data_IF_192688947833
#
_entry.id   IF_192688947833
#
_cell.length_a   1.000
_cell.length_b   1.000
_cell.length_c   1.000
_cell.angle_alpha   90.00
_cell.angle_beta   90.00
_cell.angle_gamma   90.00
#
_symmetry.space_group_name_H-M   'P 1'
#
loop_
_entity.id
_entity.type
_entity.pdbx_description
1 polymer ?
#
# COMPACT_ATOMS: atom_id res chain seq x y z
N UNK A 1 22.26 -22.46 7.35
CA UNK A 1 21.58 -21.31 8.04
C UNK A 1 20.87 -21.21 9.49
N UNK A 2 21.72 -20.68 10.77
CA UNK A 2 20.65 -20.13 11.57
C UNK A 2 19.93 -19.30 11.78
N UNK A 3 18.54 -19.61 11.37
CA UNK A 3 17.53 -18.64 11.51
C UNK A 3 17.66 -17.28 12.41
N UNK A 4 17.98 -15.59 12.04
CA UNK A 4 18.12 -14.61 12.41
C UNK A 4 17.00 -13.88 12.43
N UNK A 5 16.21 -13.44 11.54
CA UNK A 5 15.18 -12.79 11.89
C UNK A 5 13.46 -14.19 12.01
N UNK A 6 12.72 -13.09 12.24
CA UNK A 6 11.78 -13.95 13.51
C UNK A 6 10.67 -12.82 13.25
N UNK A 7 9.27 -13.36 12.70
CA UNK A 7 8.22 -12.21 12.61
C UNK A 7 7.06 -13.44 12.88
N UNK A 8 6.96 -14.44 13.45
CA UNK A 8 5.65 -14.73 13.50
C UNK A 8 4.61 -15.23 12.68
N UNK A 9 5.54 -15.74 11.41
CA UNK A 9 5.14 -16.38 10.30
C UNK A 9 4.87 -18.09 10.51
N UNK A 10 3.07 -18.11 10.51
CA UNK A 10 3.12 -19.54 10.80
C UNK A 10 3.60 -20.62 9.38
N UNK A 11 3.80 -20.10 7.80
CA UNK A 11 4.54 -20.65 7.10
C UNK A 11 5.84 -21.04 7.28
N UNK A 12 6.35 -20.25 8.11
CA UNK A 12 7.86 -20.50 8.62
C UNK A 12 8.17 -21.25 9.74
N UNK A 13 7.53 -20.75 10.68
CA UNK A 13 7.10 -21.39 12.10
C UNK A 13 8.23 -20.83 12.81
N UNK A 14 8.58 -19.07 12.37
CA UNK A 14 9.37 -18.34 13.14
C UNK A 14 8.26 -17.86 14.23
N UNK A 15 8.08 -17.88 15.26
CA UNK A 15 7.10 -17.37 16.19
C UNK A 15 8.59 -16.63 17.36
N UNK A 16 8.11 -15.57 17.69
CA UNK A 16 9.29 -15.38 19.00
C UNK A 16 9.26 -15.86 19.92
N UNK A 17 8.51 -16.51 20.47
CA UNK A 17 8.79 -17.90 21.16
C UNK A 17 9.79 -18.78 21.03
N UNK A 18 9.61 -19.37 19.68
CA UNK A 18 10.72 -20.58 19.60
C UNK A 18 12.14 -19.22 19.42
N UNK A 19 12.16 -18.46 18.85
CA UNK A 19 13.41 -17.71 19.05
C UNK A 19 14.05 -17.61 20.34
N UNK A 20 13.23 -17.16 20.88
CA UNK A 20 13.15 -16.92 22.33
C UNK A 20 13.87 -18.47 23.72
N UNK A 21 12.79 -19.52 23.00
CA UNK A 21 13.67 -20.93 23.80
C UNK A 21 14.77 -21.38 23.15
N UNK A 22 15.15 -20.89 22.05
CA UNK A 22 16.10 -21.88 20.89
C UNK A 22 17.41 -21.07 21.34
N UNK A 23 17.42 -20.01 22.10
CA UNK A 23 18.80 -19.21 22.31
C UNK A 23 18.88 -19.26 23.91
N UNK A 24 18.49 -20.26 24.08
CA UNK A 24 18.44 -20.11 25.96
C UNK A 24 19.17 -21.74 26.41
N UNK A 25 20.37 -21.46 27.44
CA UNK A 25 21.14 -22.66 27.56
C UNK A 25 20.50 -22.95 29.23
N UNK A 26 21.05 -24.29 29.92
CA UNK A 26 20.68 -24.24 30.95
C UNK A 26 21.54 -23.56 32.02
N UNK A 27 21.36 -22.74 33.12
CA UNK A 27 22.06 -22.04 33.69
C UNK A 27 22.68 -20.70 33.64
N UNK A 28 21.95 -20.00 32.17
CA UNK A 28 22.40 -19.09 31.49
C UNK A 28 21.88 -17.11 32.57
N UNK A 29 22.53 -16.60 32.16
CA UNK A 29 21.97 -15.47 32.03
C UNK A 29 21.63 -14.61 31.07
N UNK A 30 20.21 -14.21 31.50
CA UNK A 30 19.60 -13.56 30.96
C UNK A 30 19.26 -11.88 30.91
N UNK A 31 18.96 -11.31 30.12
CA UNK A 31 18.80 -9.83 30.25
C UNK A 31 17.95 -9.49 29.37
N UNK A 32 16.25 -8.55 29.65
CA UNK A 32 15.20 -8.44 28.96
C UNK A 32 15.22 -7.06 29.27
N UNK A 33 15.05 -5.69 28.56
CA UNK A 33 14.24 -4.58 28.44
C UNK A 33 13.25 -4.70 27.55
N UNK A 34 12.31 -4.77 28.22
CA UNK A 34 11.10 -5.08 27.33
C UNK A 34 9.54 -3.88 28.10
N UNK A 35 9.15 -2.81 27.34
CA UNK A 35 8.32 -1.78 27.70
C UNK A 35 7.65 -2.23 28.35
N UNK A 36 6.82 -3.53 27.80
CA UNK A 36 5.75 -4.04 28.46
C UNK A 36 5.83 -5.83 28.63
N UNK A 37 5.29 -6.29 29.84
CA UNK A 37 5.35 -7.30 30.23
C UNK A 37 4.05 -7.95 30.59
N UNK A 38 3.72 -8.91 29.81
CA UNK A 38 2.41 -9.56 30.57
C UNK A 38 2.34 -11.02 30.60
N UNK A 39 3.11 -11.55 29.83
CA UNK A 39 3.37 -13.16 29.74
C UNK A 39 4.40 -13.98 30.60
N UNK A 40 3.62 -14.82 31.77
CA UNK A 40 4.74 -15.28 32.85
C UNK A 40 5.23 -16.40 32.42
N UNK A 41 4.61 -17.15 30.93
CA UNK A 41 4.64 -19.00 30.90
C UNK A 41 6.12 -18.81 30.44
N UNK A 42 6.63 -17.73 29.18
CA UNK A 42 8.00 -17.84 28.82
C UNK A 42 8.84 -17.91 29.87
N UNK A 43 8.74 -16.88 30.94
CA UNK A 43 9.36 -16.53 32.04
C UNK A 43 9.69 -18.08 32.90
N UNK A 44 8.59 -18.36 33.28
CA UNK A 44 8.38 -19.98 33.87
C UNK A 44 9.56 -20.92 32.76
N UNK A 45 9.39 -20.98 31.80
CA UNK A 45 10.39 -21.82 31.14
C UNK A 45 11.71 -21.43 31.28
N UNK A 46 11.93 -20.26 30.71
CA UNK A 46 13.23 -19.83 31.16
C UNK A 46 13.75 -20.28 32.72
N UNK A 47 13.05 -19.38 34.11
CA UNK A 47 13.73 -19.99 34.92
C UNK A 47 13.26 -21.73 35.41
N UNK A 48 13.06 -22.44 34.83
CA UNK A 48 12.70 -23.77 34.83
C UNK A 48 14.23 -24.45 34.83
N UNK A 49 15.15 -24.01 33.71
CA UNK A 49 16.37 -24.41 32.88
C UNK A 49 17.33 -23.46 33.93
N UNK A 50 16.78 -22.88 34.81
CA UNK A 50 17.82 -22.70 36.19
C UNK A 50 18.46 -21.39 35.99
N UNK A 51 18.19 -20.16 34.46
CA UNK A 51 18.50 -19.23 34.39
C UNK A 51 18.56 -18.14 34.89
N UNK A 52 19.28 -17.08 35.13
CA UNK A 52 19.51 -15.90 36.12
C UNK A 52 18.93 -14.83 35.06
N UNK A 53 17.93 -14.43 35.76
CA UNK A 53 16.83 -12.80 35.11
C UNK A 53 17.16 -11.66 35.12
N UNK A 54 17.84 -10.76 34.64
CA UNK A 54 17.94 -9.46 34.98
C UNK A 54 16.37 -8.39 34.17
N UNK A 55 15.41 -8.40 34.02
CA UNK A 55 14.54 -7.97 33.40
C UNK A 55 14.22 -6.26 34.47
N UNK A 56 14.03 -5.40 32.90
CA UNK A 56 13.49 -4.00 32.89
C UNK A 56 12.14 -3.72 32.33
N UNK A 57 11.46 -3.30 32.67
CA UNK A 57 10.15 -3.01 32.37
C UNK A 57 9.52 -1.84 32.54
N UNK A 58 8.56 -1.07 31.95
CA UNK A 58 7.75 -0.06 32.24
C UNK A 58 6.23 -0.40 32.77
N UNK A 59 6.50 0.52 33.83
CA UNK A 59 4.72 0.85 34.44
C UNK A 59 4.33 1.16 33.91
N UNK A 60 3.20 0.72 33.06
CA UNK A 60 2.14 0.96 32.59
C UNK A 60 0.86 0.31 31.60
N UNK A 61 -0.21 0.51 30.82
CA UNK A 61 -0.73 -0.59 30.31
C UNK A 61 0.18 -0.98 28.85
N UNK A 62 0.06 -1.78 28.56
CA UNK A 62 -0.80 -3.16 29.18
C UNK A 62 0.34 -4.00 30.58
N UNK A 63 1.29 -3.55 30.72
CA UNK A 63 2.19 -4.55 32.00
C UNK A 63 0.98 -4.97 32.89
N UNK A 64 1.47 -5.97 33.36
CA UNK A 64 0.47 -6.94 34.46
C UNK A 64 1.07 -6.56 35.26
N UNK A 65 0.24 -6.16 36.81
CA UNK A 65 0.66 -6.27 37.69
C UNK A 65 0.69 -7.64 38.31
N UNK A 66 -0.02 -8.39 37.76
CA UNK A 66 -0.27 -9.75 38.30
C UNK A 66 1.01 -10.69 37.76
N UNK A 67 1.31 -10.22 36.62
CA UNK A 67 2.57 -11.09 36.07
C UNK A 67 3.95 -10.68 37.11
N UNK A 68 4.21 -9.10 37.31
CA UNK A 68 5.32 -8.76 37.55
C UNK A 68 4.75 -9.43 39.39
N UNK A 69 4.14 -9.72 40.42
CA UNK A 69 3.68 -10.23 41.17
C UNK A 69 4.50 -11.44 40.62
N UNK A 70 4.12 -12.28 39.71
CA UNK A 70 4.38 -14.24 40.21
C UNK A 70 6.13 -13.67 39.66
N UNK A 71 6.43 -12.90 38.85
CA UNK A 71 7.84 -12.61 38.62
C UNK A 71 8.69 -12.32 39.80
N UNK A 72 8.63 -11.61 40.64
CA UNK A 72 9.16 -11.04 41.98
C UNK A 72 9.75 -12.13 42.67
N UNK A 73 8.60 -13.51 42.89
CA UNK A 73 8.06 -14.90 43.67
C UNK A 73 9.78 -15.54 43.67
N UNK A 74 10.28 -15.54 42.29
CA UNK A 74 11.47 -16.10 42.20
C UNK A 74 12.88 -15.51 42.41
N UNK A 75 13.87 -16.69 43.31
CA UNK A 75 14.93 -16.27 43.34
C UNK A 75 15.71 -16.06 42.76
N UNK A 76 16.03 -16.61 41.67
CA UNK A 76 16.80 -16.09 40.35
C UNK A 76 16.45 -15.07 39.63
N UNK A 77 15.33 -14.00 40.20
CA UNK A 77 14.85 -12.74 39.05
C UNK A 77 15.34 -11.57 39.53
N UNK A 78 15.98 -10.64 39.15
CA UNK A 78 16.21 -9.12 39.26
C UNK A 78 15.42 -8.11 38.68
N UNK A 79 14.51 -7.65 38.93
CA UNK A 79 13.28 -6.88 38.02
C UNK A 79 13.41 -5.50 38.70
N UNK A 80 13.90 -4.70 37.51
CA UNK A 80 13.81 -2.73 37.82
C UNK A 80 12.44 -2.41 36.58
N UNK A 81 12.00 -1.30 37.21
CA UNK A 81 11.28 -0.42 36.03
C UNK A 81 11.79 1.21 35.79
N UNK A 82 10.74 1.51 34.99
CA UNK A 82 10.62 2.55 34.51
C UNK A 82 9.21 2.87 34.35
N UNK A 83 8.47 4.42 34.78
CA UNK A 83 6.96 5.16 34.58
C UNK A 83 6.90 5.72 33.24
N UNK A 84 8.33 6.19 32.67
CA UNK A 84 8.25 6.94 31.61
C UNK A 84 7.51 6.05 30.61
N UNK A 85 6.59 7.02 29.83
CA UNK A 85 6.04 6.42 28.29
C UNK A 85 7.30 6.51 27.56
N UNK A 86 8.13 7.59 27.60
CA UNK A 86 9.34 6.77 26.38
C UNK A 86 10.47 5.82 26.27
N UNK A 87 10.12 5.01 27.63
CA UNK A 87 11.04 3.83 27.81
C UNK A 87 9.76 2.73 26.71
N UNK A 88 10.49 2.40 25.89
CA UNK A 88 10.18 1.36 24.84
C UNK A 88 11.29 0.60 24.34
N UNK A 89 12.22 -0.11 25.17
CA UNK A 89 13.03 -1.05 24.05
C UNK A 89 12.45 -2.47 23.79
N UNK A 90 12.77 -3.31 23.29
CA UNK A 90 12.64 -4.60 23.13
C UNK A 90 14.11 -5.19 22.90
N UNK A 91 14.78 -5.77 24.01
CA UNK A 91 15.85 -6.02 23.84
C UNK A 91 15.97 -7.70 24.42
N UNK A 92 16.28 -8.17 24.38
CA UNK A 92 16.66 -9.42 25.07
C UNK A 92 17.77 -10.13 24.70
N UNK A 93 18.90 -10.44 26.21
CA UNK A 93 20.71 -10.35 25.60
C UNK A 93 20.85 -11.85 26.02
N UNK A 94 21.22 -13.12 25.08
CA UNK A 94 21.13 -14.34 26.09
C UNK A 94 22.72 -14.72 26.15
N UNK A 95 23.27 -14.36 27.54
CA UNK A 95 24.65 -13.97 27.50
C UNK A 95 25.26 -13.20 26.97
N UNK A 96 26.67 -14.10 26.32
CA UNK A 96 27.54 -13.40 25.47
C UNK A 96 27.41 -13.57 24.00
N UNK A 97 26.19 -14.27 23.59
CA UNK A 97 26.05 -15.06 22.58
C UNK A 97 25.05 -14.48 21.50
N UNK A 98 23.98 -13.91 22.07
CA UNK A 98 23.16 -13.57 20.77
C UNK A 98 22.01 -12.40 21.36
N UNK A 99 21.71 -11.56 20.66
CA UNK A 99 20.61 -10.63 21.05
C UNK A 99 19.64 -10.57 19.79
N UNK A 100 18.18 -10.60 20.45
CA UNK A 100 17.02 -10.61 19.87
C UNK A 100 16.91 -9.03 20.19
N UNK A 101 16.63 -8.10 19.18
CA UNK A 101 16.21 -6.93 18.72
C UNK A 101 14.98 -6.91 17.50
N UNK A 102 14.23 -6.09 17.96
CA UNK A 102 13.41 -6.12 17.57
C UNK A 102 12.02 -4.96 17.84
N UNK A 103 10.51 -5.13 17.53
CA UNK A 103 9.23 -5.04 17.95
C UNK A 103 8.58 -5.67 19.12
N UNK A 104 8.91 -6.94 19.75
CA UNK A 104 8.27 -7.51 20.35
C UNK A 104 8.29 -7.44 21.80
N UNK A 105 7.09 -7.01 22.14
CA UNK A 105 7.36 -7.31 23.57
C UNK A 105 7.04 -8.36 24.47
N UNK A 106 7.70 -8.81 25.91
CA UNK A 106 7.17 -10.03 26.52
C UNK A 106 5.79 -10.10 26.78
N UNK A 107 5.10 -10.21 25.91
CA UNK A 107 3.47 -10.37 25.72
C UNK A 107 2.64 -11.11 24.88
N UNK A 108 1.56 -12.28 25.06
CA UNK A 108 1.41 -13.19 24.43
C UNK A 108 1.16 -13.28 23.52
N UNK A 109 0.67 -11.53 22.91
CA UNK A 109 0.22 -11.21 21.40
C UNK A 109 1.70 -11.27 20.65
N UNK A 110 2.48 -10.68 20.92
CA UNK A 110 3.73 -10.17 20.49
C UNK A 110 4.55 -11.79 20.71
N UNK A 111 4.26 -12.40 20.84
CA UNK A 111 5.41 -13.35 21.05
C UNK A 111 4.95 -14.65 20.00
N UNK A 112 2.94 -14.69 19.90
CA UNK A 112 2.81 -15.86 19.10
C UNK A 112 1.73 -15.36 17.86
N UNK A 113 1.63 -13.87 18.08
CA UNK A 113 -0.02 -13.20 17.12
C UNK A 113 0.09 -12.45 16.13
N UNK A 114 1.32 -11.09 17.00
CA UNK A 114 1.38 -10.03 16.42
C UNK A 114 2.26 -10.18 14.99
N UNK A 115 2.33 -9.67 13.99
CA UNK A 115 2.93 -8.70 13.08
C UNK A 115 4.34 -8.15 14.08
N UNK A 116 5.24 -9.18 14.22
CA UNK A 116 6.41 -8.49 14.79
C UNK A 116 7.65 -8.78 14.22
N UNK A 117 8.84 -7.80 14.06
CA UNK A 117 9.90 -8.18 13.50
C UNK A 117 10.96 -8.04 14.73
N UNK A 118 11.62 -9.36 14.57
CA UNK A 118 12.99 -9.61 15.70
C UNK A 118 14.53 -10.17 14.66
N UNK A 119 15.19 -9.27 14.94
CA UNK A 119 16.61 -9.72 14.54
C UNK A 119 17.48 -10.47 15.47
N UNK A 120 18.18 -11.42 15.11
CA UNK A 120 19.49 -12.18 15.76
C UNK A 120 20.46 -11.46 15.57
N UNK A 121 21.65 -10.76 16.43
CA UNK A 121 22.19 -10.34 16.50
C UNK A 121 23.64 -10.94 17.06
N UNK A 122 24.53 -11.38 16.64
CA UNK A 122 25.71 -12.38 16.84
C UNK A 122 27.11 -11.76 18.14
N UNK A 123 27.30 -12.26 18.36
CA UNK A 123 28.43 -11.75 19.56
C UNK A 123 29.71 -10.85 18.95
N UNK A 124 30.17 -11.76 17.33
CA UNK A 124 30.64 -11.28 16.21
C UNK A 124 30.60 -9.33 15.73
N UNK A 125 29.37 -9.18 16.12
CA UNK A 125 28.79 -8.11 15.51
C UNK A 125 29.03 -6.89 16.45
N UNK A 126 30.01 -5.80 16.05
CA UNK A 126 29.85 -4.53 16.40
C UNK A 126 29.51 -3.92 17.29
N UNK A 127 28.20 -4.08 17.03
CA UNK A 127 26.90 -3.69 17.91
C UNK A 127 26.20 -4.53 19.01
N UNK A 128 26.66 -5.75 18.99
CA UNK A 128 26.64 -6.37 20.04
C UNK A 128 27.09 -6.07 21.40
N UNK A 129 28.37 -5.48 22.25
CA UNK A 129 28.34 -4.54 23.16
C UNK A 129 28.28 -3.31 23.33
N UNK A 130 27.82 -2.56 22.57
CA UNK A 130 26.92 -1.13 22.61
C UNK A 130 25.39 -1.32 22.84
N UNK A 131 24.55 -2.32 22.66
CA UNK A 131 23.78 -2.85 23.25
C UNK A 131 24.01 -3.50 24.72
N UNK A 132 25.03 -4.29 24.97
CA UNK A 132 25.42 -4.60 26.74
C UNK A 132 25.77 -3.34 26.98
N UNK A 133 26.10 -2.88 26.53
CA UNK A 133 26.49 -1.17 27.30
C UNK A 133 25.09 -0.51 27.76
N UNK A 134 24.17 -0.43 26.37
CA UNK A 134 23.29 0.39 26.65
C UNK A 134 22.35 -0.86 27.81
N UNK A 135 21.91 -1.69 27.60
CA UNK A 135 21.04 -2.02 28.70
C UNK A 135 21.71 -1.79 30.53
N UNK A 136 22.80 -1.71 30.20
CA UNK A 136 23.41 -1.70 31.74
C UNK A 136 23.65 -0.01 32.04
N UNK A 137 23.15 0.39 30.98
CA UNK A 137 23.04 2.09 31.50
C UNK A 137 21.37 2.21 32.06
N UNK A 138 20.55 1.41 31.50
CA UNK A 138 19.16 1.07 31.39
C UNK A 138 19.19 0.25 33.21
N UNK A 139 19.96 -0.74 33.33
CA UNK A 139 19.56 -1.02 34.65
C UNK A 139 20.03 -0.37 35.91
N UNK A 140 21.21 0.76 35.60
CA UNK A 140 21.09 1.07 36.56
C UNK A 140 20.68 2.69 36.68
N UNK A 141 20.38 2.92 35.81
CA UNK A 141 19.07 4.50 35.95
C UNK A 141 17.76 3.45 36.31
N UNK A 142 17.14 2.54 36.27
CA UNK A 142 15.78 1.92 36.62
C UNK A 142 15.87 1.52 37.90
N UNK A 143 14.56 1.74 38.49
CA UNK A 143 13.88 2.13 40.47
C UNK A 143 13.75 0.13 40.59
N UNK A 144 14.00 -0.37 41.16
CA UNK A 144 14.01 -1.82 41.62
C UNK A 144 12.54 -1.35 41.69
N UNK A 145 12.11 -2.91 41.47
CA UNK A 145 10.71 -3.55 41.36
C UNK A 145 10.69 -4.03 43.19
N UNK A 146 9.59 -3.06 43.50
CA UNK A 146 9.41 -3.85 45.03
C UNK A 146 7.52 -4.28 45.32
N UNK A 147 7.22 -5.33 46.34
CA UNK A 147 6.17 -5.74 46.49
C UNK A 147 5.63 -4.43 46.60
N UNK A 148 5.55 -3.21 46.98
CA UNK A 148 5.11 -1.63 47.73
C UNK A 148 4.96 -1.59 46.14
N UNK A 149 5.86 -1.49 45.61
CA UNK A 149 6.05 -0.30 43.97
C UNK A 149 4.61 -1.32 42.96
N UNK A 150 4.66 -3.09 43.45
CA UNK A 150 3.58 -3.56 42.17
C UNK A 150 2.22 -2.94 43.21
N UNK A 151 2.01 -3.11 44.46
CA UNK A 151 0.52 -3.23 44.87
C UNK A 151 0.09 -1.58 44.58
N UNK A 152 1.04 -0.48 44.83
CA UNK A 152 0.41 0.64 44.43
C UNK A 152 0.30 0.85 42.85
N UNK A 153 0.99 -0.07 41.91
CA UNK A 153 0.68 0.41 40.57
C UNK A 153 -0.56 -0.81 40.32
N UNK A 154 -1.04 -1.64 40.95
CA UNK A 154 -2.26 -2.53 40.94
C UNK A 154 -3.48 -1.56 41.04
N UNK A 155 -3.11 -0.60 42.44
CA UNK A 155 -4.36 -0.03 42.54
C UNK A 155 -4.50 1.34 41.20
N UNK A 156 -3.10 1.81 41.07
CA UNK A 156 -3.68 2.34 39.75
C UNK A 156 -4.11 2.20 38.45
N UNK A 157 -4.05 0.79 38.10
CA UNK A 157 -4.30 -0.21 36.61
C UNK A 157 -5.32 -0.46 37.16
N UNK A 158 -6.20 -1.06 38.55
CA UNK A 158 -7.61 -1.04 38.63
C UNK A 158 -8.34 0.24 37.91
N UNK A 159 -8.06 1.24 38.69
CA UNK A 159 -9.08 2.34 39.06
C UNK A 159 -8.92 2.65 37.31
N UNK A 160 -7.92 2.19 36.41
CA UNK A 160 -8.13 2.88 35.45
C UNK A 160 -8.54 1.82 33.95
N UNK A 161 -8.84 0.46 34.40
CA UNK A 161 -9.08 -0.56 33.89
C UNK A 161 -9.81 -0.15 32.42
N UNK A 162 -11.53 0.59 32.99
CA UNK A 162 -12.41 1.12 31.93
C UNK A 162 -11.75 1.71 30.47
N UNK A 163 -10.57 2.57 30.74
CA UNK A 163 -10.32 2.84 29.63
C UNK A 163 -9.89 1.98 28.27
N UNK A 164 -9.39 1.38 29.14
CA UNK A 164 -8.81 -0.22 28.13
C UNK A 164 -10.19 -0.66 26.95
N UNK A 165 -11.54 -0.02 27.92
CA UNK A 165 -12.58 -1.08 27.59
C UNK A 165 -12.85 0.12 26.03
N UNK A 166 -13.36 1.02 26.59
CA UNK A 166 -13.05 2.75 25.42
C UNK A 166 -12.19 1.87 24.22
N UNK A 167 -10.98 1.61 24.35
CA UNK A 167 -10.34 1.75 23.35
C UNK A 167 -10.09 0.43 22.13
N UNK A 168 -10.97 -0.67 23.02
CA UNK A 168 -11.05 -1.51 22.54
C UNK A 168 -12.58 -1.56 21.39
N UNK A 169 -13.92 -0.43 21.87
CA UNK A 169 -14.79 -0.46 21.31
C UNK A 169 -14.19 0.88 20.39
N UNK A 170 -13.46 1.44 20.19
CA UNK A 170 -12.88 2.26 19.15
C UNK A 170 -12.43 1.37 17.99
N UNK A 171 -11.50 0.42 18.68
CA UNK A 171 -10.80 -0.40 17.30
C UNK A 171 -12.01 -1.27 16.77
N UNK A 172 -12.65 -2.05 17.74
CA UNK A 172 -14.40 -2.27 17.43
C UNK A 172 -14.46 -1.97 16.21
N UNK A 173 -14.77 -0.76 16.41
CA UNK A 173 -15.38 0.48 15.44
C UNK A 173 -15.47 0.69 14.67
N UNK A 174 -13.45 0.86 14.50
CA UNK A 174 -12.74 0.46 13.46
C UNK A 174 -13.06 -0.56 12.33
N UNK A 175 -12.52 -1.54 12.63
CA UNK A 175 -13.10 -2.82 12.22
C UNK A 175 -14.60 -3.11 11.28
N UNK A 176 -15.47 -2.74 12.25
CA UNK A 176 -16.72 -2.52 11.92
C UNK A 176 -17.22 -1.77 10.48
N UNK A 177 -16.55 -0.97 10.90
CA UNK A 177 -16.79 0.21 9.56
C UNK A 177 -16.01 0.40 8.45
N UNK A 178 -14.61 0.23 8.61
CA UNK A 178 -13.35 -0.02 7.50
C UNK A 178 -13.48 -1.62 7.14
N UNK A 179 -14.01 -2.17 7.96
CA UNK A 179 -13.36 -3.95 7.47
C UNK A 179 -11.86 -4.36 8.37
N UNK A 180 -12.35 -5.70 8.69
CA UNK A 180 -11.04 -6.27 9.38
C UNK A 180 -9.85 -6.58 8.40
N UNK A 181 -9.05 -5.48 8.11
CA UNK A 181 -8.03 -5.51 7.24
C UNK A 181 -6.80 -5.82 7.70
N UNK A 182 -6.20 -7.15 7.97
CA UNK A 182 -5.40 -7.78 8.25
C UNK A 182 -4.44 -8.39 7.33
N UNK A 183 -2.86 -8.33 7.94
CA UNK A 183 -1.91 -9.00 6.67
C UNK A 183 -2.03 -10.65 7.11
N UNK A 184 -1.77 -11.15 5.98
CA UNK A 184 -1.46 -12.66 6.24
C UNK A 184 -0.33 -13.62 6.30
N UNK A 185 -0.15 -13.38 7.87
CA UNK A 185 0.89 -14.25 8.63
C UNK A 185 0.65 -15.26 9.33
N UNK A 186 -0.66 -14.98 10.12
CA UNK A 186 -1.06 -15.92 10.58
C UNK A 186 -2.65 -16.45 10.27
N UNK A 187 -2.53 -17.83 9.28
CA UNK A 187 -3.78 -18.13 9.07
C UNK A 187 -4.96 -18.60 10.17
N UNK A 188 -5.30 -17.49 10.60
CA UNK A 188 -6.62 -18.05 11.50
C UNK A 188 -8.20 -17.24 10.40
N UNK A 189 -8.66 -18.15 9.95
CA UNK A 189 -10.27 -18.64 9.76
C UNK A 189 -10.51 -17.15 8.70
N UNK A 190 -9.82 -16.68 7.84
CA UNK A 190 -9.99 -15.28 7.47
C UNK A 190 -11.76 -15.64 6.65
N UNK A 191 -12.45 -14.70 6.16
CA UNK A 191 -13.72 -15.43 5.13
C UNK A 191 -13.08 -14.74 4.09
N UNK A 192 -13.19 -15.52 3.32
CA UNK A 192 -13.09 -15.12 1.51
C UNK A 192 -13.92 -13.60 1.27
N UNK A 193 -13.14 -12.91 0.75
CA UNK A 193 -12.71 -11.81 -0.06
C UNK A 193 -13.68 -12.16 -1.22
N UNK A 194 -14.60 -11.58 -1.48
CA UNK A 194 -15.38 -11.43 -2.83
C UNK A 194 -14.15 -11.33 -4.17
N UNK A 195 -14.42 -12.21 -4.85
CA UNK A 195 -13.84 -11.59 -6.39
C UNK A 195 -13.77 -10.43 -6.68
N UNK A 196 -15.35 -10.10 -6.42
CA UNK A 196 -15.45 -8.36 -7.06
C UNK A 196 -14.34 -7.48 -6.08
N UNK A 197 -14.21 -7.63 -4.68
CA UNK A 197 -13.52 -6.98 -4.12
C UNK A 197 -11.90 -7.12 -3.78
N UNK A 198 -11.83 -8.38 -4.14
CA UNK A 198 -10.02 -8.59 -4.45
C UNK A 198 -9.72 -7.87 -5.57
N UNK A 199 -10.59 -7.58 -7.05
CA UNK A 199 -10.38 -7.11 -7.98
C UNK A 199 -10.23 -5.33 -7.78
N UNK A 200 -11.25 -4.72 -7.42
CA UNK A 200 -11.43 -3.69 -7.25
C UNK A 200 -10.15 -2.94 -6.16
N UNK A 201 -9.77 -3.88 -5.25
CA UNK A 201 -8.29 -3.49 -3.95
C UNK A 201 -7.33 -3.71 -4.98
N UNK A 202 -7.14 -4.62 -6.20
CA UNK A 202 -6.21 -4.77 -6.95
C UNK A 202 -5.81 -3.63 -8.07
N UNK A 203 -7.50 -3.18 -8.30
CA UNK A 203 -8.00 -2.30 -9.04
C UNK A 203 -7.15 -0.87 -8.52
N UNK A 204 -7.36 -0.34 -7.74
CA UNK A 204 -7.08 0.63 -6.78
C UNK A 204 -5.81 1.13 -6.74
N UNK A 205 -4.87 0.14 -6.45
CA UNK A 205 -3.52 -0.12 -5.99
C UNK A 205 -2.75 0.53 -7.22
N UNK A 206 -3.12 -0.51 -8.31
CA UNK A 206 -2.23 -0.21 -9.53
C UNK A 206 -2.91 1.36 -10.24
N UNK A 207 -3.78 1.44 -10.03
CA UNK A 207 -4.29 2.99 -10.50
C UNK A 207 -3.51 4.64 -9.91
N UNK A 208 -3.85 3.93 -8.58
CA UNK A 208 -2.98 5.11 -7.47
C UNK A 208 -1.44 4.91 -7.84
N UNK A 209 -0.73 3.95 -8.42
CA UNK A 209 0.72 4.27 -8.63
C UNK A 209 0.86 4.72 -9.32
N UNK A 210 -0.05 4.31 -10.68
CA UNK A 210 -0.05 5.62 -12.16
C UNK A 210 -0.10 6.54 -12.16
N UNK A 211 -1.60 7.57 -10.90
CA UNK A 211 -1.88 8.40 -11.33
C UNK A 211 -0.78 9.15 -10.68
N UNK A 212 0.31 8.60 -9.26
CA UNK A 212 1.20 9.23 -8.66
C UNK A 212 2.63 9.69 -9.39
N UNK A 213 2.61 8.51 -10.16
CA UNK A 213 3.55 8.60 -11.72
C UNK A 213 3.11 9.60 -12.52
N UNK A 214 2.02 8.97 -13.26
CA UNK A 214 1.61 10.52 -13.95
C UNK A 214 1.85 12.00 -13.40
N UNK A 215 1.63 12.30 -12.06
CA UNK A 215 1.77 13.78 -11.42
C UNK A 215 3.25 13.71 -11.19
N UNK A 216 3.91 13.20 -10.87
CA UNK A 216 5.41 13.52 -10.38
C UNK A 216 5.90 13.84 -12.05
N UNK A 217 5.75 13.45 -13.39
CA UNK A 217 5.66 13.88 -14.98
C UNK A 217 4.93 15.28 -14.99
N UNK A 218 3.54 15.54 -14.43
CA UNK A 218 2.87 16.68 -14.38
C UNK A 218 3.79 17.76 -13.88
N UNK A 219 4.11 17.77 -12.68
CA UNK A 219 4.43 18.97 -12.07
C UNK A 219 5.71 19.43 -12.45
N UNK A 220 6.97 18.62 -12.93
CA UNK A 220 8.00 18.98 -14.20
C UNK A 220 7.18 19.49 -14.98
N UNK A 221 6.19 19.35 -16.19
CA UNK A 221 5.47 19.93 -17.29
C UNK A 221 5.38 21.06 -16.91
N UNK A 222 4.40 21.19 -15.52
CA UNK A 222 4.02 22.51 -15.29
C UNK A 222 4.76 23.84 -14.52
N UNK A 223 6.11 23.49 -14.88
CA UNK A 223 7.02 24.46 -15.17
C UNK A 223 7.47 24.95 -16.51
N UNK A 224 6.75 24.81 -18.03
CA UNK A 224 7.05 24.64 -19.23
C UNK A 224 5.72 25.49 -19.34
N UNK A 225 5.78 26.29 -20.79
CA UNK A 225 4.82 26.49 -21.14
C UNK A 225 4.20 25.36 -22.04
N UNK A 226 2.44 25.73 -22.18
CA UNK A 226 1.58 24.82 -22.81
C UNK A 226 1.95 25.05 -24.01
N UNK A 227 1.96 23.46 -24.65
CA UNK A 227 2.22 23.34 -26.19
C UNK A 227 1.04 24.14 -27.10
N UNK A 228 -0.11 23.85 -26.50
CA UNK A 228 -1.64 24.68 -27.28
C UNK A 228 -2.36 25.37 -26.03
N UNK A 229 -3.06 26.33 -26.37
CA UNK A 229 -4.34 27.68 -25.73
C UNK A 229 -4.71 26.36 -24.60
N UNK A 230 -4.72 26.35 -23.41
CA UNK A 230 -5.31 25.49 -22.33
C UNK A 230 -6.91 25.55 -22.34
N UNK A 231 -7.57 26.42 -23.10
CA UNK A 231 -8.70 26.91 -23.24
C UNK A 231 -9.20 25.29 -24.66
N UNK A 232 -8.69 25.08 -25.31
CA UNK A 232 -8.49 24.17 -25.94
C UNK A 232 -8.50 22.64 -25.84
N UNK A 233 -7.79 22.34 -24.95
CA UNK A 233 -7.18 20.95 -24.45
C UNK A 233 -7.32 21.25 -23.17
N UNK A 234 -6.86 20.04 -22.32
CA UNK A 234 -6.73 20.00 -20.93
C UNK A 234 -5.48 19.52 -20.65
N UNK A 235 -4.67 19.80 -19.93
CA UNK A 235 -3.25 19.78 -19.91
C UNK A 235 -3.09 17.92 -19.47
N UNK A 236 -3.98 17.09 -19.32
CA UNK A 236 -3.54 15.62 -18.86
C UNK A 236 -3.89 15.31 -20.54
N UNK A 237 -4.54 15.88 -21.73
CA UNK A 237 -4.21 14.74 -22.71
C UNK A 237 -3.46 15.56 -23.41
N UNK A 238 -2.61 16.69 -23.43
CA UNK A 238 -1.20 17.11 -23.89
C UNK A 238 -0.10 16.72 -23.05
N UNK A 239 -0.42 15.68 -22.14
CA UNK A 239 0.80 15.07 -21.27
C UNK A 239 0.93 13.49 -21.94
N UNK A 240 -0.60 12.97 -22.15
CA UNK A 240 -1.34 11.82 -22.75
C UNK A 240 -0.42 11.91 -24.26
N UNK A 241 -0.48 12.67 -24.98
CA UNK A 241 0.26 12.89 -26.50
C UNK A 241 1.68 13.11 -26.33
N UNK A 242 2.57 13.78 -25.03
CA UNK A 242 3.70 13.69 -24.83
C UNK A 242 4.46 12.68 -24.38
N UNK A 243 3.47 11.64 -23.68
CA UNK A 243 3.67 10.07 -23.36
C UNK A 243 3.93 9.39 -24.96
N UNK A 244 2.83 9.30 -25.70
CA UNK A 244 2.75 8.85 -27.42
C UNK A 244 3.97 9.24 -27.73
N UNK A 245 4.39 10.71 -27.74
CA UNK A 245 5.55 11.19 -28.29
C UNK A 245 7.07 10.31 -27.73
N UNK A 246 7.08 10.22 -26.56
CA UNK A 246 8.10 9.61 -25.92
C UNK A 246 8.09 8.27 -26.49
N UNK A 247 6.81 7.71 -26.42
CA UNK A 247 6.83 6.06 -26.75
C UNK A 247 7.24 6.02 -28.17
N UNK A 248 7.27 6.74 -29.16
CA UNK A 248 7.63 6.67 -30.44
C UNK A 248 9.07 6.71 -30.74
N UNK A 249 9.75 7.95 -30.21
CA UNK A 249 11.04 8.07 -30.56
C UNK A 249 12.36 7.78 -29.10
N UNK A 250 11.33 7.12 -27.98
CA UNK A 250 12.38 6.94 -26.69
C UNK A 250 12.15 5.84 -26.21
N UNK A 251 10.80 5.58 -25.87
CA UNK A 251 11.05 3.95 -25.17
C UNK A 251 10.28 3.26 -26.25
N UNK A 252 10.96 2.67 -27.03
CA UNK A 252 10.45 1.98 -28.63
C UNK A 252 10.80 0.65 -27.96
N UNK A 253 9.85 -0.67 -28.42
CA UNK A 253 10.21 -1.56 -28.19
C UNK A 253 10.12 -2.23 -26.82
N UNK A 254 11.33 -2.65 -26.40
CA UNK A 254 11.56 -2.99 -24.80
C UNK A 254 12.38 -2.22 -23.76
N UNK A 255 13.07 -1.12 -24.81
CA UNK A 255 13.65 -0.17 -24.04
C UNK A 255 13.63 0.38 -22.87
N UNK A 256 12.12 0.42 -22.22
CA UNK A 256 10.99 1.13 -21.12
C UNK A 256 11.73 0.14 -20.20
N UNK A 257 11.91 -1.01 -20.43
CA UNK A 257 11.45 -2.11 -19.42
C UNK A 257 13.51 -2.23 -18.39
N UNK A 258 14.15 -1.81 -19.28
CA UNK A 258 15.58 -1.63 -18.99
C UNK A 258 15.92 -0.32 -18.18
N UNK A 259 15.21 0.37 -17.90
CA UNK A 259 15.69 1.57 -17.33
C UNK A 259 15.94 1.46 -16.18
N UNK A 260 16.58 2.32 -15.15
CA UNK A 260 17.15 2.09 -13.89
C UNK A 260 15.20 2.82 -13.43
N UNK A 261 15.70 2.20 -12.05
CA UNK A 261 14.00 2.39 -11.34
C UNK A 261 14.72 3.34 -10.34
N UNK A 262 13.48 4.09 -10.11
CA UNK A 262 14.09 5.43 -9.06
C UNK A 262 13.63 6.88 -9.57
N UNK A 263 13.10 7.44 -9.00
CA UNK A 263 12.28 9.51 -9.47
C UNK A 263 13.95 10.12 -8.36
N UNK A 264 14.82 9.81 -9.06
CA UNK A 264 15.99 11.07 -8.71
C UNK A 264 16.14 11.66 -9.85
N UNK A 265 17.38 12.99 -8.96
CA UNK A 265 17.30 14.27 -10.29
C UNK A 265 17.77 13.60 -11.61
N UNK A 266 19.03 12.54 -11.59
CA UNK A 266 18.62 12.33 -13.65
C UNK A 266 17.57 11.84 -14.10
N UNK A 267 16.44 11.52 -13.37
CA UNK A 267 15.26 11.10 -14.14
C UNK A 267 14.37 12.24 -14.16
N UNK A 268 14.21 12.96 -13.25
CA UNK A 268 13.50 13.98 -13.63
C UNK A 268 14.77 15.36 -14.73
N UNK A 269 15.92 14.80 -14.90
CA UNK A 269 16.27 15.58 -15.74
C UNK A 269 16.41 15.34 -17.45
N UNK A 270 16.01 13.84 -17.83
CA UNK A 270 15.24 13.40 -18.38
C UNK A 270 14.45 13.91 -19.18
N UNK A 271 13.24 13.71 -18.14
CA UNK A 271 11.94 14.31 -18.07
C UNK A 271 12.03 15.30 -18.53
N UNK A 272 12.62 16.29 -18.26
CA UNK A 272 12.75 18.28 -18.35
C UNK A 272 12.99 18.05 -20.10
N UNK A 273 14.47 17.38 -20.18
CA UNK A 273 14.84 17.22 -21.20
C UNK A 273 14.01 16.85 -22.50
N UNK A 274 13.72 15.59 -22.10
CA UNK A 274 12.03 15.28 -23.17
C UNK A 274 10.83 16.50 -23.58
N UNK A 275 10.79 16.77 -22.35
CA UNK A 275 9.19 17.68 -22.19
C UNK A 275 10.05 19.25 -23.01
N UNK A 276 11.23 19.48 -22.53
CA UNK A 276 11.67 20.65 -23.46
C UNK A 276 11.62 20.40 -25.29
N UNK A 277 11.92 18.85 -25.86
CA UNK A 277 11.82 18.80 -26.87
C UNK A 277 10.57 18.34 -27.93
N UNK A 278 9.40 17.86 -26.97
CA UNK A 278 8.12 17.74 -27.39
C UNK A 278 7.59 18.81 -27.55
N UNK A 279 7.96 20.10 -26.63
CA UNK A 279 7.23 21.20 -26.83
C UNK A 279 7.51 22.26 -28.01
N UNK A 280 8.44 21.94 -28.38
CA UNK A 280 9.23 22.31 -30.47
C UNK A 280 8.90 21.84 -30.83
N UNK A 281 8.86 20.07 -30.84
CA UNK A 281 8.44 19.33 -31.92
C UNK A 281 7.30 18.99 -32.87
N UNK A 282 7.03 19.81 -33.67
CA UNK A 282 5.55 19.42 -34.45
C UNK A 282 5.20 17.89 -34.35
N UNK A 283 3.97 17.92 -34.17
CA UNK A 283 3.67 16.19 -33.85
C UNK A 283 1.69 16.03 -34.20
N UNK A 284 1.83 15.77 -35.45
CA UNK A 284 0.61 16.03 -36.47
C UNK A 284 -0.50 15.30 -35.72
N UNK A 285 -0.52 14.37 -35.00
CA UNK A 285 -1.86 13.41 -34.33
C UNK A 285 -2.26 14.50 -33.63
N UNK A 286 -1.15 15.55 -32.56
CA UNK A 286 -1.94 16.13 -31.18
C UNK A 286 -2.12 17.31 -31.93
N UNK A 287 -1.28 18.63 -32.66
CA UNK A 287 -1.87 19.56 -33.17
C UNK A 287 -3.46 19.73 -34.50
N UNK A 288 -2.77 18.44 -34.98
CA UNK A 288 -4.26 18.05 -36.57
C UNK A 288 -5.11 17.39 -36.21
N UNK A 289 -5.29 16.97 -35.02
CA UNK A 289 -5.86 15.57 -35.16
C UNK A 289 -6.82 15.52 -33.44
N UNK A 290 -5.94 15.32 -32.31
CA UNK A 290 -6.54 15.68 -31.32
C UNK A 290 -7.01 16.78 -30.58
N UNK A 291 -6.26 18.10 -30.81
CA UNK A 291 -6.99 19.24 -30.67
C UNK A 291 -8.04 19.61 -31.34
N UNK A 292 -8.19 19.77 -32.84
CA UNK A 292 -9.26 20.46 -33.66
C UNK A 292 -10.53 18.91 -33.79
N UNK A 293 -10.47 18.16 -33.80
CA UNK A 293 -11.29 16.74 -34.50
C UNK A 293 -11.76 16.26 -33.33
N UNK A 294 -10.56 15.68 -32.49
CA UNK A 294 -11.03 14.12 -31.90
C UNK A 294 -11.76 14.88 -30.77
N UNK A 295 -10.73 15.72 -29.65
CA UNK A 295 -11.31 15.88 -28.58
C UNK A 295 -12.66 16.63 -28.60
N UNK A 296 -13.07 18.22 -29.39
CA UNK A 296 -14.32 18.54 -29.70
C UNK A 296 -15.36 17.13 -29.69
N UNK A 297 -15.14 16.77 -30.70
CA UNK A 297 -15.71 15.30 -30.95
C UNK A 297 -16.24 14.75 -29.73
N UNK A 298 -15.20 13.77 -28.99
CA UNK A 298 -15.82 12.97 -27.90
C UNK A 298 -16.63 13.74 -26.90
N UNK A 299 -16.05 15.61 -26.87
CA UNK A 299 -16.85 16.47 -26.21
C UNK A 299 -18.28 16.86 -26.12
N UNK A 300 -18.69 16.82 -27.66
CA UNK A 300 -19.74 16.78 -28.13
C UNK A 300 -21.05 15.33 -27.74
N UNK A 301 -20.46 14.73 -27.76
CA UNK A 301 -21.49 13.38 -27.74
C UNK A 301 -21.43 12.84 -25.62
N UNK A 302 -20.19 13.26 -25.46
CA UNK A 302 -19.88 12.52 -24.01
C UNK A 302 -19.07 13.53 -22.84
N UNK A 303 -19.55 14.68 -23.16
CA UNK A 303 -18.86 15.83 -22.30
C UNK A 303 -20.06 16.79 -21.26
N UNK A 304 -21.20 15.94 -20.78
CA UNK A 304 -21.70 16.04 -19.58
C UNK A 304 -22.80 15.29 -19.91
N UNK A 305 -23.64 14.91 -18.71
CA UNK A 305 -24.97 14.02 -18.50
C UNK A 305 -26.13 14.20 -19.98
N UNK A 306 -26.35 15.50 -20.05
CA UNK A 306 -27.43 16.20 -20.71
C UNK A 306 -27.03 15.64 -22.43
N UNK A 307 -25.55 15.80 -22.73
CA UNK A 307 -24.84 15.44 -23.90
C UNK A 307 -25.29 13.94 -24.66
N UNK A 308 -24.45 13.01 -23.65
CA UNK A 308 -24.90 11.60 -23.71
C UNK A 308 -26.23 11.30 -23.73
N UNK A 309 -27.43 11.86 -22.98
CA UNK A 309 -28.48 11.49 -22.97
C UNK A 309 -29.21 11.85 -24.29
N UNK A 310 -29.12 12.81 -25.17
CA UNK A 310 -29.36 13.75 -26.46
C UNK A 310 -28.86 12.79 -27.88
N UNK A 311 -27.14 12.28 -27.14
CA UNK A 311 -26.75 11.59 -28.42
C UNK A 311 -27.26 10.07 -28.91
N UNK A 312 -27.22 9.98 -30.41
CA UNK A 312 -27.63 8.83 -30.75
C UNK A 312 -26.63 7.51 -30.71
N UNK A 313 -26.86 6.19 -31.19
CA UNK A 313 -25.89 5.30 -30.56
C UNK A 313 -24.75 5.80 -31.92
N UNK A 314 -25.01 5.88 -32.87
CA UNK A 314 -23.84 6.48 -33.53
C UNK A 314 -23.14 7.56 -33.46
N UNK A 315 -23.93 8.60 -32.47
CA UNK A 315 -22.71 9.46 -32.29
C UNK A 315 -21.71 9.33 -30.56
N UNK A 316 -21.78 8.26 -30.02
CA UNK A 316 -21.85 7.48 -28.86
C UNK A 316 -20.74 6.87 -29.70
N UNK A 317 -20.64 6.06 -30.32
CA UNK A 317 -19.87 4.83 -31.20
C UNK A 317 -18.51 5.74 -31.55
N UNK A 318 -18.75 6.69 -32.61
CA UNK A 318 -18.27 7.57 -32.88
C UNK A 318 -17.32 8.30 -31.96
N UNK A 319 -17.59 8.82 -30.80
CA UNK A 319 -16.81 9.27 -30.15
C UNK A 319 -16.18 8.15 -29.22
N UNK A 320 -16.46 7.28 -28.80
CA UNK A 320 -15.67 5.76 -28.41
C UNK A 320 -14.51 5.96 -29.55
N UNK A 321 -15.13 6.01 -30.67
CA UNK A 321 -13.82 5.60 -31.28
C UNK A 321 -12.32 6.98 -31.74
N UNK A 322 -12.15 7.69 -30.71
CA UNK A 322 -11.61 8.52 -30.16
C UNK A 322 -10.70 8.18 -29.99
N UNK A 323 -10.95 7.13 -28.93
CA UNK A 323 -10.21 6.20 -27.88
C UNK A 323 -9.44 4.90 -28.59
N UNK A 324 -8.02 5.15 -28.15
CA UNK A 324 -7.02 4.21 -29.28
C UNK A 324 -7.32 2.81 -28.76
N UNK A 325 -7.95 2.33 -27.16
CA UNK A 325 -8.45 1.11 -26.84
C UNK A 325 -9.47 0.79 -27.91
N UNK A 326 -10.43 1.69 -27.96
CA UNK A 326 -11.49 1.01 -28.66
C UNK A 326 -11.42 0.77 -30.31
N UNK A 327 -10.66 2.24 -30.85
CA UNK A 327 -10.76 2.16 -32.16
C UNK A 327 -9.82 1.01 -32.88
N UNK A 328 -8.25 0.53 -32.11
CA UNK A 328 -7.45 -0.33 -32.93
C UNK A 328 -7.90 -1.81 -32.40
N UNK A 329 -9.22 -2.14 -31.67
CA UNK A 329 -9.96 -3.44 -31.72
C UNK A 329 -10.47 -3.62 -33.32
N UNK A 330 -10.22 -2.87 -34.28
CA UNK A 330 -11.11 -2.99 -35.43
C UNK A 330 -9.88 -3.97 -36.30
N UNK A 331 -9.22 -3.99 -35.67
CA UNK A 331 -8.32 -5.40 -36.33
C UNK A 331 -8.52 -6.56 -36.14
N UNK A 332 -9.22 -6.61 -35.04
CA UNK A 332 -9.44 -8.02 -35.00
C UNK A 332 -11.42 -8.31 -35.44
N UNK A 333 -11.70 -7.30 -36.39
CA UNK A 333 -13.22 -7.48 -36.99
C UNK A 333 -12.82 -7.67 -38.51
N UNK A 334 -13.19 -8.87 -39.10
CA UNK A 334 -13.66 -8.91 -40.42
C UNK A 334 -13.94 -7.55 -41.04
N UNK A 335 -13.88 -7.16 -41.96
CA UNK A 335 -14.47 -5.72 -42.54
C UNK A 335 -14.44 -4.69 -41.46
N UNK A 336 -13.19 -4.26 -40.55
CA UNK A 336 -12.42 -3.19 -40.22
C UNK A 336 -13.41 -2.50 -39.09
N UNK A 337 -13.10 -1.24 -39.21
CA UNK A 337 -14.37 -0.17 -38.23
C UNK A 337 -15.00 -0.55 -38.42
N UNK A 338 -16.29 0.07 -39.39
CA UNK A 338 -17.40 -0.46 -39.81
C UNK A 338 -18.18 -1.79 -38.79
N UNK A 339 -17.52 -2.71 -38.95
CA UNK A 339 -18.03 -4.08 -38.34
C UNK A 339 -17.72 -3.93 -36.49
N UNK A 340 -16.97 -3.32 -36.35
CA UNK A 340 -16.14 -2.91 -35.12
C UNK A 340 -17.74 -1.83 -34.45
N UNK A 341 -18.21 -1.08 -34.84
CA UNK A 341 -18.85 0.02 -34.69
C UNK A 341 -20.40 -1.14 -35.03
N UNK A 342 -20.52 -1.57 -36.04
CA UNK A 342 -22.02 -2.65 -35.83
C UNK A 342 -21.90 -3.75 -34.94
N UNK A 343 -21.03 -3.89 -34.35
CA UNK A 343 -20.56 -5.20 -33.44
C UNK A 343 -21.17 -4.35 -32.14
N UNK A 344 -20.36 -3.29 -31.30
CA UNK A 344 -20.97 -2.73 -30.52
C UNK A 344 -22.47 -2.73 -30.48
N UNK A 345 -23.01 -1.70 -31.19
CA UNK A 345 -24.39 -1.19 -31.79
C UNK A 345 -25.18 -2.39 -31.61
N UNK A 346 -25.01 -3.99 -32.00
CA UNK A 346 -26.07 -4.52 -31.96
C UNK A 346 -26.05 -5.79 -30.28
N UNK A 347 -24.92 -5.21 -29.80
CA UNK A 347 -24.24 -6.11 -28.55
C UNK A 347 -25.09 -5.02 -27.23
N UNK A 348 -25.37 -3.96 -27.56
CA UNK A 348 -25.99 -3.09 -26.51
C UNK A 348 -26.70 -2.39 -26.73
N UNK A 349 -27.96 -2.07 -25.62
CA UNK A 349 -29.12 -1.53 -25.59
C UNK A 349 -28.85 0.07 -25.30
N UNK A 350 -29.38 0.99 -26.29
CA UNK A 350 -29.21 2.03 -26.25
C UNK A 350 -29.51 3.09 -24.70
N UNK A 351 -30.30 2.93 -24.23
CA UNK A 351 -30.35 3.14 -22.57
C UNK A 351 -29.34 2.41 -21.90
N UNK A 352 -29.06 1.07 -22.01
CA UNK A 352 -27.76 0.70 -20.92
C UNK A 352 -26.71 2.09 -21.27
N UNK A 353 -25.68 1.98 -22.27
CA UNK A 353 -25.15 2.48 -22.80
C UNK A 353 -24.80 3.82 -22.12
N UNK A 354 -26.12 4.80 -22.61
CA UNK A 354 -25.69 6.01 -21.88
C UNK A 354 -26.22 5.95 -20.53
N UNK A 355 -26.60 5.22 -19.89
CA UNK A 355 -26.45 5.46 -18.01
C UNK A 355 -25.15 4.75 -17.72
N UNK A 356 -24.70 3.64 -18.42
CA UNK A 356 -23.34 3.09 -17.79
C UNK A 356 -22.49 4.54 -18.47
N UNK A 357 -22.30 5.38 -19.53
CA UNK A 357 -21.14 6.07 -19.90
C UNK A 357 -21.55 7.20 -18.56
N UNK A 358 -22.73 7.83 -18.26
CA UNK A 358 -23.01 8.92 -17.68
C UNK A 358 -22.58 8.14 -16.08
N UNK A 359 -22.87 7.23 -15.83
CA UNK A 359 -22.38 6.93 -14.23
C UNK A 359 -20.93 6.56 -14.43
N UNK A 360 -20.14 6.20 -15.36
CA UNK A 360 -18.56 6.12 -15.31
C UNK A 360 -18.15 7.97 -15.27
N UNK A 361 -18.51 8.73 -16.19
CA UNK A 361 -18.18 10.03 -16.27
C UNK A 361 -18.52 10.87 -14.76
N UNK A 362 -19.81 11.06 -14.89
CA UNK A 362 -20.68 11.66 -13.77
C UNK A 362 -21.06 11.00 -13.17
N UNK A 363 -21.26 10.32 -12.48
CA UNK A 363 -21.62 9.71 -11.37
C UNK A 363 -20.92 9.97 -10.01
N UNK A 364 -22.06 9.61 -8.78
CA UNK A 364 -21.15 10.07 -7.50
C UNK A 364 -20.46 8.92 -6.73
N UNK A 365 -19.83 9.05 -5.79
CA UNK A 365 -18.77 8.30 -5.29
C UNK A 365 -17.49 8.24 -6.21
N UNK A 366 -16.81 7.24 -5.29
CA UNK A 366 -15.77 7.16 -5.87
C UNK A 366 -15.15 6.71 -7.01
N UNK A 367 -14.53 7.20 -8.47
CA UNK A 367 -14.38 7.29 -9.67
C UNK A 367 -13.60 5.73 -9.72
N UNK A 368 -12.59 5.15 -9.17
CA UNK A 368 -12.40 3.95 -9.09
C UNK A 368 -12.93 2.92 -9.11
N UNK A 369 -14.36 2.84 -7.95
CA UNK A 369 -15.10 2.40 -8.18
C UNK A 369 -15.96 2.24 -8.98
N UNK A 370 -16.23 3.26 -9.78
CA UNK A 370 -17.54 3.33 -10.93
C UNK A 370 -16.55 2.67 -12.13
N UNK A 371 -15.52 3.22 -12.16
CA UNK A 371 -14.64 2.48 -13.66
C UNK A 371 -14.58 0.53 -12.74
N UNK A 372 -14.39 0.06 -12.01
CA UNK A 372 -14.30 -1.37 -11.31
C UNK A 372 -16.23 -2.12 -11.77
N UNK A 373 -16.28 -1.09 -11.69
CA UNK A 373 -18.11 -1.96 -11.73
C UNK A 373 -18.29 -1.54 -13.25
N UNK A 374 -17.72 -0.90 -14.09
CA UNK A 374 -18.16 -0.84 -15.00
C UNK A 374 -17.49 -2.08 -16.24
N UNK A 375 -16.25 -2.64 -15.61
CA UNK A 375 -15.41 -3.55 -16.14
C UNK A 375 -15.90 -4.72 -15.96
N UNK A 376 -16.37 -5.02 -14.22
CA UNK A 376 -16.53 -6.23 -13.68
C UNK A 376 -18.41 -6.68 -13.09
N UNK A 377 -18.87 -5.15 -12.94
CA UNK A 377 -20.58 -5.37 -12.31
C UNK A 377 -21.49 -5.59 -14.09
N UNK A 378 -22.68 -6.62 -13.74
CA UNK A 378 -23.24 -7.51 -14.86
C UNK A 378 -24.51 -5.68 -15.24
N UNK A 379 -24.56 -4.70 -13.89
CA UNK A 379 -25.41 -3.75 -14.42
C UNK A 379 -24.69 -2.86 -15.57
N UNK A 380 -23.43 -2.37 -15.19
CA UNK A 380 -22.56 -1.55 -15.63
C UNK A 380 -21.91 -1.78 -17.06
N UNK A 381 -21.60 -3.15 -16.71
CA UNK A 381 -20.75 -3.58 -18.16
C UNK A 381 -21.21 -3.82 -19.19
N UNK A 382 -20.64 -3.48 -20.07
CA UNK A 382 -21.06 -3.19 -21.65
C UNK A 382 -20.29 -4.59 -22.77
N UNK A 383 -20.87 -5.00 -23.54
CA UNK A 383 -20.18 -5.79 -24.64
C UNK A 383 -19.48 -4.78 -25.12
N UNK A 384 -18.32 -5.31 -25.79
CA UNK A 384 -17.06 -4.55 -27.04
C UNK A 384 -16.48 -3.44 -26.08
N UNK A 385 -16.69 -2.96 -24.50
CA UNK A 385 -16.14 -2.44 -24.12
C UNK A 385 -15.21 -2.60 -22.95
N UNK A 386 -13.89 -2.77 -22.73
CA UNK A 386 -13.18 -3.58 -21.97
C UNK A 386 -12.44 -2.23 -20.65
N UNK A 387 -11.45 -3.11 -20.03
CA UNK A 387 -11.24 -2.36 -19.16
C UNK A 387 -9.86 -1.47 -19.52
N UNK A 388 -9.35 -1.41 -20.64
CA UNK A 388 -8.63 -0.51 -21.10
C UNK A 388 -9.79 0.71 -21.83
N UNK A 389 -11.05 0.48 -22.39
CA UNK A 389 -11.59 1.75 -23.01
C UNK A 389 -12.11 2.58 -21.64
N UNK A 390 -12.61 1.81 -20.32
CA UNK A 390 -13.43 2.27 -19.23
C UNK A 390 -11.97 3.57 -18.85
N UNK A 391 -10.67 2.62 -18.50
CA UNK A 391 -9.77 3.54 -18.24
C UNK A 391 -9.14 5.15 -18.99
N UNK A 392 -8.94 4.83 -20.30
CA UNK A 392 -9.20 5.73 -21.35
C UNK A 392 -9.96 6.54 -21.13
N UNK A 393 -11.32 6.21 -21.50
CA UNK A 393 -12.58 7.26 -21.36
C UNK A 393 -12.63 7.92 -20.28
N UNK A 394 -12.02 7.58 -19.26
CA UNK A 394 -11.95 8.26 -17.94
C UNK A 394 -10.89 9.80 -18.26
N UNK A 395 -9.93 8.80 -18.63
CA UNK A 395 -9.16 10.16 -18.84
C UNK A 395 -9.19 11.36 -19.54
N UNK A 396 -9.81 11.00 -20.28
CA UNK A 396 -10.48 11.93 -21.44
C UNK A 396 -11.81 12.85 -21.16
N UNK A 397 -12.80 12.47 -20.35
CA UNK A 397 -13.69 12.74 -20.46
C UNK A 397 -13.66 12.65 -18.94
N UNK A 398 -13.50 13.44 -17.41
CA UNK A 398 -14.04 13.31 -16.42
C UNK A 398 -14.28 14.53 -15.34
N UNK A 399 -15.02 14.62 -14.26
CA UNK A 399 -15.15 15.52 -13.43
C UNK A 399 -13.70 15.46 -12.71
N UNK A 400 -12.72 14.59 -11.87
CA UNK A 400 -11.84 14.77 -11.67
C UNK A 400 -10.67 14.67 -11.61
N UNK A 401 -10.08 15.20 -12.83
CA UNK A 401 -8.95 15.52 -14.05
C UNK A 401 -7.90 14.41 -13.46
N UNK A 402 -8.65 12.73 -13.86
CA UNK A 402 -8.00 12.27 -13.88
C UNK A 402 -7.06 11.74 -15.05
N UNK A 403 -5.82 11.57 -15.11
CA UNK A 403 -5.37 10.79 -16.42
C UNK A 403 -5.55 9.97 -17.04
N UNK A 404 -5.06 9.75 -18.75
CA UNK A 404 -5.16 8.66 -19.16
C UNK A 404 -4.48 7.63 -18.99
N UNK A 405 -5.02 6.36 -18.12
CA UNK A 405 -3.88 5.76 -18.05
C UNK A 405 -4.33 3.99 -18.92
N UNK A 406 -3.53 3.71 -19.64
CA UNK A 406 -3.07 2.60 -20.61
C UNK A 406 -2.08 2.00 -20.47
N UNK A 407 -2.13 0.89 -21.47
CA UNK A 407 -0.77 0.06 -21.22
C UNK A 407 0.43 0.53 -21.75
N UNK A 408 0.26 2.09 -23.15
CA UNK A 408 1.05 2.87 -23.36
C UNK A 408 1.60 3.53 -22.52
N UNK A 409 0.71 4.47 -21.17
CA UNK A 409 1.10 5.36 -20.50
C UNK A 409 1.91 4.75 -19.22
N UNK A 410 1.63 3.28 -19.16
CA UNK A 410 2.22 2.74 -18.03
C UNK A 410 3.65 2.39 -18.51
N UNK A 411 4.26 2.10 -19.76
CA UNK A 411 5.27 1.92 -20.50
C UNK A 411 6.06 3.26 -20.27
N UNK A 412 5.69 4.01 -20.45
CA UNK A 412 6.46 5.50 -20.42
C UNK A 412 6.86 5.68 -19.72
N UNK A 413 5.54 5.60 -18.02
CA UNK A 413 6.09 5.92 -16.73
C UNK A 413 7.11 5.09 -16.28
N UNK A 414 7.05 3.72 -16.82
CA UNK A 414 7.87 2.61 -16.67
C UNK A 414 9.68 3.13 -16.90
N UNK A 415 9.53 4.03 -18.38
CA UNK A 415 10.70 4.53 -19.15
C UNK A 415 11.38 5.64 -17.98
N UNK A 416 10.49 6.70 -17.12
CA UNK A 416 10.97 7.44 -16.46
C UNK A 416 11.50 6.73 -15.06
N UNK A 417 11.66 5.87 -14.81
CA UNK A 417 11.86 4.88 -13.74
C UNK A 417 10.88 4.87 -12.46
N UNK A 418 9.32 4.77 -12.93
CA UNK A 418 8.57 3.95 -12.24
C UNK A 418 8.13 3.18 -11.96
N UNK A 419 8.14 2.07 -10.67
CA UNK A 419 8.00 0.55 -10.54
C UNK A 419 6.30 0.40 -10.75
N UNK A 420 5.54 0.02 -11.91
CA UNK A 420 4.34 0.72 -11.44
C UNK A 420 3.97 -0.89 -12.44
N UNK A 421 2.82 -1.31 -11.81
CA UNK A 421 2.37 -2.52 -12.78
C UNK A 421 2.05 -2.27 -13.75
N UNK A 422 2.42 -3.12 -15.14
CA UNK A 422 1.74 -3.12 -16.58
C UNK A 422 0.60 -3.64 -17.02
N UNK A 423 -0.06 -2.74 -17.35
CA UNK A 423 -1.32 -2.86 -17.93
C UNK A 423 -0.92 -3.76 -19.67
N UNK A 424 -1.61 -5.09 -19.61
CA UNK A 424 -1.87 -5.79 -20.96
C UNK A 424 -2.93 -5.10 -21.50
N UNK A 425 -2.21 -4.49 -23.00
CA UNK A 425 -3.28 -3.70 -24.16
C UNK A 425 -4.05 -4.90 -24.06
#
# INVERSE_FOLDING_TARGET
MMMDLYTNRTSRNDFIKHAIIKHVEDGMDLFIASAFFTESDVVDELLAKGCHLRIVVRLGFPTSPKALGKLLTNKNVEARFFTSSSFHPKLYIFGDKVILLGSANLTRSALLSNQEVMVGISSNDHRFSELQELFSDYWDEAEVLTKESIKEYQNIYNKYSHANRILKEMENSVIEKIGDLNFSNINRGKNKKSKKLIFLDSYRKSYQESVTAFRRIQDIYQNFNRKINPELIPERLEIDSFFSFVRDFYATQDTWQHQPLGWDDQQKANAKGLIGEWLITKWEHFEDRIVPINYPLIKQSLGSKESINSATMEEIVDALCVLHSFHDRFRFYKGGLETLKSSFIESNEVLRVKNTLTYLLYGIGDPIERMANCIYDSEYKLNEFGKSNVQELIGWINKEELPVINGRTTKVLRYFGHDIRQISE
#
